data_IF_209740743788
#
_entry.id   IF_209740743788
#
_cell.length_a   1.000
_cell.length_b   1.000
_cell.length_c   1.000
_cell.angle_alpha   90.00
_cell.angle_beta   90.00
_cell.angle_gamma   90.00
#
_symmetry.space_group_name_H-M   'P 1'
#
loop_
_entity.id
_entity.type
_entity.pdbx_description
1 polymer ?
#
# COMPACT_ATOMS: atom_id res chain seq x y z
N UNK A 1 4.53 38.55 8.69
CA UNK A 1 5.08 37.40 8.70
C UNK A 1 4.33 36.83 10.02
N UNK A 2 3.57 37.16 10.87
CA UNK A 2 3.39 36.58 12.24
C UNK A 2 1.93 35.68 11.78
N UNK A 3 1.49 36.44 10.51
CA UNK A 3 0.11 36.23 10.50
C UNK A 3 -0.03 34.54 9.10
N UNK A 4 1.20 34.43 8.56
CA UNK A 4 1.32 32.98 8.16
C UNK A 4 1.65 32.04 9.05
N UNK A 5 1.99 31.89 10.04
CA UNK A 5 2.51 30.79 10.76
C UNK A 5 1.07 30.93 11.81
N UNK A 6 0.52 31.90 11.72
CA UNK A 6 -0.77 31.81 12.84
C UNK A 6 -1.75 30.96 11.69
N UNK A 7 -1.94 31.25 10.83
CA UNK A 7 -2.89 30.66 9.49
C UNK A 7 -2.17 28.85 9.36
N UNK A 8 -1.10 28.86 9.05
CA UNK A 8 -0.29 27.47 9.22
C UNK A 8 -0.29 26.62 10.24
N UNK A 9 -0.82 26.73 11.66
CA UNK A 9 -0.64 26.09 12.55
C UNK A 9 -2.44 26.04 13.17
N UNK A 10 -2.74 26.79 12.77
CA UNK A 10 -4.30 26.51 12.65
C UNK A 10 -4.91 25.34 11.49
N UNK A 11 -4.45 25.31 10.30
CA UNK A 11 -4.55 24.64 9.37
C UNK A 11 -3.81 22.95 9.98
N UNK A 12 -2.54 23.29 10.26
CA UNK A 12 -1.80 21.83 10.97
C UNK A 12 -3.25 21.30 11.82
N UNK A 13 -3.11 21.72 12.56
CA UNK A 13 -3.96 21.38 13.52
C UNK A 13 -5.48 20.66 13.43
N UNK A 14 -5.98 21.33 12.39
CA UNK A 14 -7.57 21.09 11.50
C UNK A 14 -7.11 19.83 10.95
N UNK A 15 -5.92 19.74 10.14
CA UNK A 15 -5.53 18.15 9.77
C UNK A 15 -4.93 17.32 10.47
N UNK A 16 -4.31 17.25 11.36
CA UNK A 16 -3.72 16.47 12.97
C UNK A 16 -5.47 15.88 13.51
N UNK A 17 -6.20 17.14 14.05
CA UNK A 17 -7.27 16.25 14.75
C UNK A 17 -8.60 15.58 13.49
N UNK A 18 -8.35 16.45 12.57
CA UNK A 18 -9.09 15.21 11.09
C UNK A 18 -8.60 13.74 10.78
N UNK A 19 -7.18 13.62 10.96
CA UNK A 19 -6.74 12.74 10.70
C UNK A 19 -6.62 11.60 12.01
N UNK A 20 -6.65 12.40 13.03
CA UNK A 20 -6.57 11.72 14.32
C UNK A 20 -8.35 10.73 14.59
N UNK A 21 -9.23 11.23 14.09
CA UNK A 21 -10.69 10.83 14.73
C UNK A 21 -11.28 10.63 13.08
N UNK A 22 -11.54 9.22 13.26
CA UNK A 22 -12.62 8.90 11.93
C UNK A 22 -13.75 9.74 11.75
N UNK A 23 -14.45 9.92 12.80
CA UNK A 23 -15.63 10.68 11.79
C UNK A 23 -15.45 12.34 10.82
N UNK A 24 -14.15 12.09 10.64
CA UNK A 24 -13.96 13.25 9.92
C UNK A 24 -13.43 12.63 8.34
N UNK A 25 -12.97 11.10 7.87
CA UNK A 25 -13.60 10.21 6.52
C UNK A 25 -14.81 10.76 6.59
N UNK A 26 -15.66 10.23 7.84
CA UNK A 26 -17.32 9.57 7.57
C UNK A 26 -18.45 11.41 7.57
N UNK A 27 -17.44 12.49 8.31
CA UNK A 27 -18.64 13.33 7.72
C UNK A 27 -17.71 14.16 6.80
N UNK A 28 -16.83 14.31 6.15
CA UNK A 28 -15.96 14.81 4.64
C UNK A 28 -16.34 14.14 3.62
N UNK A 29 -16.41 12.51 4.04
CA UNK A 29 -16.76 11.74 2.71
C UNK A 29 -15.32 11.38 2.28
N UNK A 30 -14.16 11.78 2.55
CA UNK A 30 -12.94 11.49 2.23
C UNK A 30 -11.90 10.44 2.50
N UNK A 31 -12.71 9.62 3.31
CA UNK A 31 -12.75 7.80 2.87
C UNK A 31 -12.31 7.50 1.20
N UNK A 32 -11.26 6.81 1.24
CA UNK A 32 -11.31 6.52 0.17
C UNK A 32 -12.52 5.20 -0.38
N UNK A 33 -13.30 5.24 -1.51
CA UNK A 33 -14.27 4.37 -1.94
C UNK A 33 -13.20 3.18 -2.67
N UNK A 34 -12.77 2.45 -1.83
CA UNK A 34 -11.79 1.24 -2.30
C UNK A 34 -12.92 0.06 -2.76
N UNK A 35 -12.63 -0.06 -4.31
CA UNK A 35 -13.41 -0.95 -5.11
C UNK A 35 -13.21 -2.13 -3.74
N UNK A 36 -14.14 -3.36 -4.13
CA UNK A 36 -13.74 -4.66 -3.30
C UNK A 36 -12.38 -5.26 -3.42
N UNK A 37 -11.70 -5.76 -2.37
CA UNK A 37 -10.26 -6.53 -2.44
C UNK A 37 -9.76 -7.18 -3.46
N UNK A 38 -11.02 -7.47 -4.20
CA UNK A 38 -10.40 -8.37 -5.30
C UNK A 38 -9.89 -7.79 -6.30
N UNK A 39 -10.71 -6.62 -6.53
CA UNK A 39 -10.58 -5.71 -7.79
C UNK A 39 -8.93 -4.75 -7.08
N UNK A 40 -9.22 -4.89 -6.00
CA UNK A 40 -7.27 -4.04 -5.95
C UNK A 40 -6.59 -5.00 -6.09
N UNK A 41 -6.74 -6.22 -5.57
CA UNK A 41 -5.52 -7.23 -5.62
C UNK A 41 -5.14 -7.24 -7.31
N UNK A 42 -6.24 -7.29 -8.47
CA UNK A 42 -6.19 -7.62 -10.01
C UNK A 42 -5.32 -6.72 -10.16
N UNK A 43 -5.85 -4.82 -10.08
CA UNK A 43 -5.18 -3.82 -10.06
C UNK A 43 -3.79 -4.19 -9.91
N UNK A 44 -3.26 -3.91 -8.34
CA UNK A 44 -2.22 -4.80 -7.99
C UNK A 44 -1.08 -4.97 -8.71
N UNK A 45 -1.78 -6.30 -9.02
CA UNK A 45 -1.13 -7.34 -10.38
C UNK A 45 -0.90 -6.99 -11.06
N UNK A 46 -1.73 -6.57 -11.97
CA UNK A 46 -1.73 -5.95 -13.64
C UNK A 46 -0.21 -4.47 -13.28
N UNK A 47 -0.50 -3.44 -12.39
CA UNK A 47 0.52 -2.46 -11.86
C UNK A 47 1.81 -3.32 -12.19
N UNK A 48 1.97 -4.30 -10.88
CA UNK A 48 3.45 -5.37 -10.94
C UNK A 48 3.86 -5.96 -12.20
N UNK A 49 2.81 -6.20 -12.99
CA UNK A 49 3.33 -7.18 -13.96
C UNK A 49 3.62 -5.87 -15.24
N UNK A 50 3.05 -4.95 -15.47
CA UNK A 50 3.52 -3.59 -16.16
C UNK A 50 4.89 -2.72 -15.92
N UNK A 51 4.96 -3.81 -14.50
CA UNK A 51 6.17 -2.85 -14.08
C UNK A 51 7.18 -3.70 -14.15
N UNK A 52 7.83 -5.09 -14.78
CA UNK A 52 8.42 -5.78 -15.22
C UNK A 52 8.98 -7.07 -14.14
N UNK A 53 7.14 -7.43 -12.91
CA UNK A 53 7.15 -8.25 -12.18
C UNK A 53 6.84 -9.23 -12.37
N UNK A 54 7.10 -10.37 -13.04
CA UNK A 54 6.63 -11.55 -14.25
C UNK A 54 7.42 -12.74 -13.00
N UNK A 55 7.01 -13.71 -13.47
CA UNK A 55 7.41 -15.16 -12.91
C UNK A 55 8.88 -15.53 -12.33
N UNK A 56 9.61 -15.01 -13.19
CA UNK A 56 11.03 -15.19 -12.87
C UNK A 56 11.48 -14.52 -11.59
N UNK A 57 10.99 -13.06 -11.82
CA UNK A 57 11.80 -12.17 -11.01
C UNK A 57 10.70 -12.56 -9.22
N UNK A 58 9.73 -12.92 -9.44
CA UNK A 58 8.67 -13.51 -8.25
C UNK A 58 9.29 -14.55 -7.18
N UNK A 59 9.75 -15.46 -8.37
CA UNK A 59 10.38 -16.47 -7.88
C UNK A 59 11.83 -16.40 -7.67
N UNK A 60 12.64 -15.40 -8.20
CA UNK A 60 13.62 -14.76 -7.68
C UNK A 60 13.77 -14.20 -6.30
N UNK A 61 12.87 -13.14 -5.86
CA UNK A 61 12.32 -12.45 -4.74
C UNK A 61 11.91 -13.75 -3.42
N UNK A 62 11.08 -14.40 -3.98
CA UNK A 62 11.14 -15.90 -2.85
C UNK A 62 12.37 -16.60 -2.59
N UNK A 63 12.99 -16.72 -3.47
CA UNK A 63 14.41 -17.05 -2.80
C UNK A 63 15.13 -16.80 -2.52
N UNK A 64 15.49 -15.54 -2.64
CA UNK A 64 16.28 -14.19 -1.45
C UNK A 64 15.26 -14.41 -0.26
N UNK A 65 14.27 -14.43 0.03
CA UNK A 65 13.28 -14.32 1.39
C UNK A 65 13.26 -16.56 1.90
N UNK A 66 14.06 -16.79 1.33
CA UNK A 66 14.16 -18.26 1.49
C UNK A 66 15.96 -18.22 1.96
N UNK A 67 16.77 -17.61 1.21
CA UNK A 67 18.07 -17.21 1.87
C UNK A 67 18.67 -16.96 2.32
N UNK A 68 17.12 -15.35 3.02
CA UNK A 68 17.29 -14.60 4.20
C UNK A 68 16.99 -15.78 5.44
N UNK A 69 16.12 -16.96 5.12
CA UNK A 69 15.85 -17.48 6.21
C UNK A 69 14.04 -17.60 6.44
N UNK A 70 13.97 -17.07 5.40
CA UNK A 70 12.02 -18.03 5.66
C UNK A 70 12.55 -19.82 5.05
N UNK A 71 12.80 -20.09 5.49
CA UNK A 71 12.83 -21.52 4.90
C UNK A 71 11.87 -22.26 4.36
N UNK A 72 10.26 -21.63 5.21
CA UNK A 72 8.97 -22.35 4.81
C UNK A 72 8.49 -22.29 3.21
N UNK A 73 8.86 -21.13 2.96
CA UNK A 73 9.15 -20.58 1.68
C UNK A 73 9.47 -21.39 0.54
N UNK A 74 10.35 -22.38 0.53
CA UNK A 74 11.48 -23.28 0.27
C UNK A 74 10.31 -24.51 -0.90
N UNK A 75 9.46 -24.58 -0.73
CA UNK A 75 8.55 -25.42 -1.40
C UNK A 75 7.44 -24.84 -2.18
N UNK A 76 7.41 -23.49 -2.15
CA UNK A 76 6.70 -22.45 -2.26
C UNK A 76 7.25 -21.96 -3.66
N UNK A 77 8.08 -21.11 -3.76
CA UNK A 77 8.63 -20.39 -4.20
C UNK A 77 9.07 -21.04 -5.70
N UNK A 78 9.54 -22.06 -6.13
CA UNK A 78 9.19 -22.72 -7.83
C UNK A 78 7.38 -22.49 -8.09
N UNK A 79 6.45 -22.82 -7.52
CA UNK A 79 4.87 -22.58 -7.76
C UNK A 79 4.86 -21.58 -7.63
N UNK A 80 5.41 -20.73 -7.56
CA UNK A 80 5.07 -18.95 -7.67
C UNK A 80 4.56 -18.84 -9.17
N UNK A 81 3.81 -18.51 -10.18
CA UNK A 81 3.46 -18.01 -11.34
C UNK A 81 2.59 -17.18 -11.48
N UNK A 82 2.78 -16.01 -11.97
CA UNK A 82 2.25 -14.36 -12.14
C UNK A 82 1.67 -15.39 -13.46
N UNK A 83 0.09 -14.54 -13.52
CA UNK A 83 -1.22 -14.98 -14.67
C UNK A 83 -1.72 -13.79 -14.10
#
# INVERSE_FOLDING_TARGET
MKNILSTGRKFFKCVQQCTTKTSCVSKLKCGLDLPSDTVLVQTGKQCAISSGVNTAVVQQMCNCAVNAGIRQLQSVCPRLIVS
#
